data_IF_864067704364
#
_entry.id   IF_864067704364
#
_cell.length_a   1.000
_cell.length_b   1.000
_cell.length_c   1.000
_cell.angle_alpha   90.00
_cell.angle_beta   90.00
_cell.angle_gamma   90.00
#
_symmetry.space_group_name_H-M   'P 1'
#
loop_
_entity.id
_entity.type
_entity.pdbx_description
1 polymer ?
#
# COMPACT_ATOMS: atom_id res chain seq x y z
N UNK A 1 -11.52 -10.60 -8.21
CA UNK A 1 -11.07 -9.96 -7.02
C UNK A 1 -10.43 -10.09 -6.10
N UNK A 2 -8.76 -10.47 -6.08
CA UNK A 2 -8.19 -11.38 -5.31
C UNK A 2 -6.88 -10.21 -4.77
N UNK A 3 -7.04 -10.46 -3.14
CA UNK A 3 -6.13 -9.90 -2.27
C UNK A 3 -4.85 -9.72 -2.45
N UNK A 4 -4.02 -9.17 -2.57
CA UNK A 4 -2.70 -8.58 -3.08
C UNK A 4 -1.92 -8.42 -1.96
N UNK A 5 -2.34 -7.45 -0.76
CA UNK A 5 -1.42 -7.35 0.44
C UNK A 5 -2.06 -6.30 1.81
N UNK A 6 -1.92 -6.43 2.78
CA UNK A 6 -2.09 -5.07 3.62
C UNK A 6 -1.12 -4.23 3.23
N UNK A 7 -1.40 -2.88 3.65
CA UNK A 7 -0.30 -1.45 3.26
C UNK A 7 -0.08 -1.46 5.31
N UNK A 8 0.63 -1.29 5.48
CA UNK A 8 1.74 -1.05 6.81
C UNK A 8 2.29 0.35 7.09
N UNK A 9 1.85 1.45 7.39
CA UNK A 9 2.52 2.16 7.66
C UNK A 9 3.37 2.15 9.60
N UNK A 10 4.77 2.82 8.85
CA UNK A 10 5.19 2.41 10.43
C UNK A 10 6.66 3.77 10.38
N UNK A 11 6.90 4.26 11.58
CA UNK A 11 7.88 5.73 11.88
C UNK A 11 9.38 4.60 11.40
N UNK A 12 9.42 3.26 11.56
CA UNK A 12 11.02 2.89 11.63
C UNK A 12 10.81 1.62 11.00
N UNK A 13 11.17 1.24 9.58
CA UNK A 13 10.82 0.63 8.77
C UNK A 13 11.83 -0.60 8.67
N UNK A 14 13.26 -0.32 9.51
CA UNK A 14 14.65 -1.15 9.72
C UNK A 14 13.71 -1.87 10.73
N UNK A 15 13.14 -1.61 11.44
CA UNK A 15 13.09 -1.96 13.06
C UNK A 15 11.73 -3.12 12.80
N UNK A 16 11.08 -2.57 11.39
CA UNK A 16 9.60 -3.44 11.68
C UNK A 16 9.73 -4.31 10.68
N UNK A 17 10.73 -4.37 9.70
CA UNK A 17 11.47 -5.27 8.90
C UNK A 17 11.94 -6.27 10.00
N UNK A 18 12.16 -6.39 10.86
CA UNK A 18 12.96 -6.81 12.23
C UNK A 18 12.47 -7.91 12.86
N UNK A 19 11.36 -6.97 12.77
CA UNK A 19 9.75 -7.39 13.76
C UNK A 19 9.34 -8.53 13.11
N UNK A 20 9.05 -8.38 11.76
CA UNK A 20 8.64 -9.27 10.66
C UNK A 20 9.10 -10.92 10.64
N UNK A 21 10.75 -10.40 10.67
CA UNK A 21 11.88 -11.29 10.48
C UNK A 21 11.35 -12.26 11.38
N UNK A 22 11.50 -11.60 12.11
CA UNK A 22 11.32 -12.86 13.67
C UNK A 22 10.19 -13.97 13.82
N UNK A 23 9.09 -13.07 13.55
CA UNK A 23 8.06 -13.75 13.28
C UNK A 23 7.68 -15.15 12.08
N UNK A 24 8.53 -15.55 11.62
CA UNK A 24 8.86 -15.93 10.44
C UNK A 24 8.43 -15.54 8.74
N UNK A 25 8.31 -14.39 8.61
CA UNK A 25 8.17 -13.34 7.42
C UNK A 25 9.26 -13.33 6.55
N UNK A 26 9.51 -13.37 5.02
CA UNK A 26 10.58 -13.54 4.59
C UNK A 26 10.73 -11.89 3.67
N UNK A 27 11.27 -11.64 3.70
CA UNK A 27 11.19 -10.37 2.36
C UNK A 27 11.00 -10.93 1.01
N UNK A 28 10.28 -10.16 0.41
CA UNK A 28 9.86 -10.37 -0.98
C UNK A 28 11.19 -10.02 -1.78
N UNK A 29 11.55 -9.00 -1.79
CA UNK A 29 12.87 -8.46 -2.53
C UNK A 29 13.84 -8.03 -1.17
N UNK A 30 15.00 -8.15 -2.03
CA UNK A 30 16.60 -7.87 -0.66
C UNK A 30 16.68 -6.67 -0.62
N UNK A 31 16.07 -5.52 -1.38
CA UNK A 31 16.58 -4.11 -0.74
C UNK A 31 15.50 -3.14 -0.56
N UNK A 32 15.31 -2.19 -0.08
CA UNK A 32 14.01 -1.44 0.60
C UNK A 32 13.91 -0.34 -0.50
N UNK A 33 12.75 -0.32 -1.35
CA UNK A 33 12.97 0.45 -2.29
C UNK A 33 12.13 1.92 -2.02
N UNK A 34 12.74 2.75 -2.74
CA UNK A 34 12.30 4.13 -2.53
C UNK A 34 11.83 4.78 -3.19
N UNK A 35 10.59 5.53 -3.30
CA UNK A 35 9.26 5.85 -4.05
C UNK A 35 9.70 7.57 -4.05
N UNK A 36 10.47 7.92 -4.74
CA UNK A 36 10.67 9.53 -4.23
C UNK A 36 9.46 10.35 -4.69
N UNK A 37 8.68 10.26 -5.64
CA UNK A 37 7.09 10.96 -5.86
C UNK A 37 6.81 11.11 -4.31
N UNK A 38 6.37 9.76 -3.64
CA UNK A 38 5.81 9.74 -2.77
C UNK A 38 6.44 10.18 -1.04
N UNK A 39 7.27 10.00 -1.44
CA UNK A 39 8.49 9.95 -0.21
C UNK A 39 8.06 9.24 0.53
N UNK A 40 8.53 8.24 0.46
CA UNK A 40 8.41 6.73 0.98
C UNK A 40 9.38 5.65 0.94
N UNK A 41 10.30 4.86 1.66
CA UNK A 41 10.21 3.72 1.48
C UNK A 41 9.25 2.54 1.83
N UNK A 42 9.69 1.43 0.70
CA UNK A 42 8.91 0.36 0.66
C UNK A 42 9.47 -0.75 0.86
N UNK A 43 8.83 -1.75 1.98
CA UNK A 43 9.45 -3.19 1.87
C UNK A 43 8.30 -4.21 2.11
N UNK A 44 8.39 -5.32 1.14
CA UNK A 44 7.17 -6.07 1.39
C UNK A 44 7.79 -7.64 2.14
N UNK A 45 7.09 -8.13 2.73
CA UNK A 45 7.54 -9.58 3.81
C UNK A 45 6.24 -10.36 3.65
N UNK A 46 6.58 -11.49 3.37
CA UNK A 46 5.57 -12.59 3.32
C UNK A 46 5.96 -13.75 4.43
N UNK A 47 4.16 -14.31 4.87
CA UNK A 47 3.96 -15.65 5.24
C UNK A 47 2.95 -16.47 4.51
N UNK A 48 3.49 -17.78 4.16
CA UNK A 48 3.23 -18.07 2.61
C UNK A 48 2.57 -17.11 1.74
N UNK A 49 0.76 -17.12 1.93
CA UNK A 49 0.61 -16.49 0.54
C UNK A 49 0.02 -14.82 1.27
N UNK A 50 -0.01 -14.63 2.64
CA UNK A 50 -0.20 -13.09 3.36
C UNK A 50 1.26 -12.44 2.87
N UNK A 51 1.15 -11.32 2.17
CA UNK A 51 2.06 -10.12 1.69
C UNK A 51 1.66 -9.09 2.52
N UNK A 52 2.41 -8.72 3.43
CA UNK A 52 2.91 -7.38 4.20
C UNK A 52 3.30 -6.37 3.41
N UNK A 53 2.86 -4.70 3.12
CA UNK A 53 3.76 -4.03 2.40
C UNK A 53 4.04 -3.17 3.76
N UNK A 54 5.90 -2.77 3.72
CA UNK A 54 5.81 -1.99 4.81
C UNK A 54 5.96 -0.91 4.26
N UNK A 55 5.87 0.95 4.79
CA UNK A 55 5.97 1.55 4.25
C UNK A 55 5.92 2.70 5.22
N UNK A 56 7.40 3.64 4.98
CA UNK A 56 7.43 4.43 6.13
C UNK A 56 7.91 6.17 5.07
N UNK A 57 7.95 6.95 6.12
CA UNK A 57 8.28 8.24 4.88
C UNK A 57 9.64 8.38 5.07
N UNK A 58 10.12 8.45 3.66
CA UNK A 58 11.58 8.77 3.61
C UNK A 58 12.43 9.76 4.37
N UNK A 59 11.60 10.96 4.68
CA UNK A 59 12.23 11.63 5.03
C UNK A 59 10.80 12.76 5.67
N UNK A 60 11.10 12.16 7.09
CA UNK A 60 10.17 12.68 8.08
C UNK A 60 9.69 14.23 8.17
N UNK A 61 10.46 14.63 7.63
CA UNK A 61 10.17 16.25 7.44
C UNK A 61 9.50 16.90 6.57
N UNK A 62 8.52 15.70 5.35
CA UNK A 62 8.25 16.47 4.34
C UNK A 62 6.88 15.62 4.50
N UNK A 63 6.09 16.11 3.50
CA UNK A 63 4.46 15.46 2.98
C UNK A 63 5.26 13.83 2.39
N UNK A 64 4.60 12.88 3.13
CA UNK A 64 4.80 11.70 2.64
C UNK A 64 2.88 11.01 2.74
N UNK A 65 3.44 10.34 1.58
CA UNK A 65 1.81 9.53 1.13
C UNK A 65 1.30 8.72 2.57
N UNK A 66 2.38 8.31 3.51
CA UNK A 66 2.27 7.42 4.56
C UNK A 66 2.34 7.92 5.85
N UNK A 67 2.38 9.66 6.10
CA UNK A 67 2.70 9.97 6.73
C UNK A 67 1.39 10.64 7.66
N UNK A 68 0.38 11.14 6.57
CA UNK A 68 -0.78 11.56 7.25
C UNK A 68 -1.57 10.87 8.20
N UNK A 69 -1.64 9.74 8.08
CA UNK A 69 -1.33 7.96 8.51
C UNK A 69 -1.44 8.24 9.53
N UNK A 70 -0.05 8.05 9.86
CA UNK A 70 1.01 7.48 10.95
C UNK A 70 0.48 9.24 11.89
N UNK A 71 -0.12 10.38 11.31
CA UNK A 71 -0.22 11.36 12.76
C UNK A 71 -1.44 11.20 13.48
N UNK A 72 -2.64 10.07 13.03
CA UNK A 72 -3.44 9.21 13.41
C UNK A 72 -3.58 8.77 14.49
N UNK A 73 -2.38 8.13 15.46
CA UNK A 73 -2.05 7.28 16.48
C UNK A 73 -1.24 7.74 16.60
N UNK A 74 -0.81 7.25 18.14
CA UNK A 74 -0.14 7.24 18.78
C UNK A 74 1.01 6.09 19.27
N UNK A 75 0.68 5.15 17.82
CA UNK A 75 1.64 4.16 18.04
C UNK A 75 2.16 3.78 16.83
N UNK A 76 3.53 3.54 16.62
CA UNK A 76 4.74 3.24 15.86
C UNK A 76 4.09 3.16 14.58
N UNK A 77 3.08 2.38 14.33
CA UNK A 77 2.69 2.39 13.20
C UNK A 77 0.75 2.01 13.12
N UNK A 78 0.63 2.18 11.95
CA UNK A 78 -0.89 1.96 11.39
C UNK A 78 -1.12 1.13 10.42
N UNK A 79 -2.49 0.37 10.13
CA UNK A 79 -2.80 -0.67 9.02
C UNK A 79 -3.10 0.95 8.07
N UNK A 80 -2.56 0.92 6.76
CA UNK A 80 -2.89 2.38 5.87
C UNK A 80 -3.75 1.64 5.26
N UNK A 81 -3.56 0.70 4.48
CA UNK A 81 -4.74 -0.08 3.00
C UNK A 81 -4.65 -1.06 3.10
N UNK A 82 -6.09 -2.11 2.16
CA UNK A 82 -6.18 -2.95 1.82
C UNK A 82 -5.62 -2.82 0.34
N UNK A 83 -5.10 -4.12 -0.33
CA UNK A 83 -4.85 -3.71 -1.73
C UNK A 83 -5.63 -5.09 -2.39
N UNK A 84 -6.63 -5.51 -3.49
CA UNK A 84 -6.51 -6.21 -4.57
C UNK A 84 -6.45 -6.47 -5.44
N UNK A 85 -5.85 -7.25 -6.50
CA UNK A 85 -5.92 -7.76 -7.59
C UNK A 85 -7.03 -7.65 -8.44
N UNK A 86 -6.95 -7.05 -9.54
CA UNK A 86 -7.96 -6.91 -10.85
C UNK A 86 -7.83 -6.95 -11.92
N UNK A 87 -8.89 -6.95 -12.94
CA UNK A 87 -8.74 -7.48 -14.06
C UNK A 87 -8.26 -6.86 -14.99
N UNK A 88 -9.43 -5.44 -15.04
CA UNK A 88 -9.70 -4.33 -15.38
C UNK A 88 -9.93 -3.25 -14.23
N UNK A 89 -8.92 -2.15 -14.00
CA UNK A 89 -8.49 -1.44 -13.09
C UNK A 89 -10.06 0.00 -13.08
N UNK A 90 -9.80 0.28 -14.85
CA UNK A 90 -11.19 0.60 -15.58
C UNK A 90 -12.45 0.71 -14.97
N UNK A 91 -12.84 -0.53 -15.36
CA UNK A 91 -14.04 -1.08 -14.46
C UNK A 91 -14.55 -0.79 -13.37
N UNK A 92 -13.10 -1.78 -12.26
CA UNK A 92 -13.51 -1.94 -10.93
C UNK A 92 -13.42 -0.46 -10.66
N UNK A 93 -12.61 0.26 -10.86
CA UNK A 93 -13.54 1.91 -10.25
C UNK A 93 -14.56 2.48 -10.48
N UNK A 94 -14.85 2.57 -12.14
CA UNK A 94 -16.14 2.56 -12.59
C UNK A 94 -17.11 2.19 -11.73
N UNK A 95 -16.74 0.83 -11.68
CA UNK A 95 -18.77 0.55 -11.14
C UNK A 95 -18.53 0.60 -9.13
N UNK A 96 -17.43 0.49 -8.95
CA UNK A 96 -17.06 0.95 -7.32
C UNK A 96 -17.69 2.40 -7.06
N UNK A 97 -16.76 3.55 -8.65
CA UNK A 97 -17.78 4.96 -8.22
C UNK A 97 -19.27 5.37 -8.55
N UNK A 98 -19.72 4.01 -9.16
CA UNK A 98 -21.25 4.27 -9.72
C UNK A 98 -22.16 3.76 -8.05
N UNK A 99 -21.33 3.11 -7.48
CA UNK A 99 -22.07 2.94 -6.24
C UNK A 99 -23.00 4.22 -5.14
N UNK A 100 -22.07 5.36 -5.34
CA UNK A 100 -22.19 6.49 -4.43
C UNK A 100 -21.14 6.34 -3.37
N UNK A 101 -20.67 5.21 -3.08
CA UNK A 101 -20.22 4.56 -1.49
C UNK A 101 -18.59 5.38 -1.74
N UNK A 102 -17.76 5.43 -2.65
CA UNK A 102 -16.30 5.37 -2.77
C UNK A 102 -16.03 6.97 -3.30
N UNK A 103 -15.01 7.64 -2.75
CA UNK A 103 -14.42 8.61 -3.62
C UNK A 103 -13.07 8.40 -4.18
N UNK A 104 -12.32 9.12 -5.01
CA UNK A 104 -10.95 8.76 -5.56
C UNK A 104 -10.08 9.56 -4.26
N UNK A 105 -8.77 9.09 -3.90
CA UNK A 105 -8.20 9.33 -3.11
C UNK A 105 -6.91 9.56 -4.15
N UNK A 106 -6.43 8.76 -4.97
CA UNK A 106 -5.25 8.63 -6.35
C UNK A 106 -5.94 8.09 -7.24
N UNK A 107 -5.65 8.66 -8.49
CA UNK A 107 -6.64 8.31 -9.64
C UNK A 107 -5.82 7.03 -10.38
N UNK A 108 -6.26 6.67 -11.19
CA UNK A 108 -5.48 5.33 -11.90
C UNK A 108 -4.30 5.97 -12.26
N UNK A 109 -2.95 5.38 -11.66
CA UNK A 109 -2.02 5.25 -12.79
C UNK A 109 -0.35 4.80 -12.54
N UNK A 110 0.81 4.69 -12.98
CA UNK A 110 1.45 3.77 -12.79
C UNK A 110 1.89 3.37 -11.42
N UNK A 111 2.31 2.37 -10.81
CA UNK A 111 2.51 1.60 -9.50
C UNK A 111 4.28 1.75 -9.77
N UNK A 112 5.05 1.30 -8.32
CA UNK A 112 6.50 1.44 -7.98
C UNK A 112 6.78 -0.10 -8.74
N UNK A 113 5.73 -1.32 -9.39
CA UNK A 113 6.14 -2.36 -9.37
C UNK A 113 6.07 -2.76 -10.50
N UNK A 114 6.81 -3.29 -11.54
CA UNK A 114 6.74 -4.20 -12.93
C UNK A 114 5.23 -3.22 -13.69
N UNK A 115 5.58 -2.04 -13.73
CA UNK A 115 4.76 -1.70 -14.60
C UNK A 115 3.55 -1.63 -14.71
N UNK A 116 2.59 -2.02 -13.17
CA UNK A 116 1.52 -2.30 -12.83
C UNK A 116 0.41 -0.91 -12.88
N UNK A 117 -0.50 -1.11 -12.77
CA UNK A 117 -1.15 0.37 -12.64
C UNK A 117 -2.59 0.29 -11.47
N UNK A 118 -2.19 0.57 -10.80
CA UNK A 118 -2.37 1.34 -9.51
C UNK A 118 -3.82 2.29 -9.27
N UNK A 119 -4.98 2.29 -7.97
CA UNK A 119 -5.88 3.29 -8.02
C UNK A 119 -5.99 3.16 -6.18
N UNK A 120 -6.07 4.73 -5.74
CA UNK A 120 -6.68 3.90 -4.23
C UNK A 120 -8.18 4.94 -4.38
N UNK A 121 -8.75 4.33 -4.01
CA UNK A 121 -10.32 4.69 -3.29
C UNK A 121 -10.41 4.60 -1.92
N UNK A 122 -11.05 5.76 -1.48
CA UNK A 122 -11.35 5.82 -0.28
C UNK A 122 -12.82 5.47 0.15
N UNK A 123 -13.41 4.31 1.06
CA UNK A 123 -14.60 4.49 1.56
C UNK A 123 -14.88 4.71 3.23
N UNK A 124 -16.12 5.36 3.59
CA UNK A 124 -15.78 6.05 4.63
C UNK A 124 -16.35 5.15 5.71
N UNK A 125 -16.73 3.68 5.47
CA UNK A 125 -16.71 2.79 6.63
C UNK A 125 -15.01 1.39 6.73
N UNK A 126 -14.82 1.43 5.15
CA UNK A 126 -12.95 0.42 4.78
C UNK A 126 -12.32 1.35 5.13
N UNK A 127 -12.18 2.77 4.97
CA UNK A 127 -10.87 3.13 4.78
C UNK A 127 -10.16 3.06 3.36
N UNK A 128 -9.13 3.37 3.26
CA UNK A 128 -8.14 3.59 1.99
C UNK A 128 -8.31 2.19 1.57
N UNK A 129 -8.42 1.69 0.23
CA UNK A 129 -8.20 0.72 -0.84
C UNK A 129 -7.91 0.86 -2.03
N UNK A 130 -6.59 0.19 -2.08
CA UNK A 130 -5.55 0.16 -3.65
C UNK A 130 -6.01 -0.70 -4.31
N UNK A 131 -6.33 -0.59 -5.58
CA UNK A 131 -6.49 -1.98 -6.84
C UNK A 131 -5.23 -2.06 -7.45
N UNK A 132 -5.05 -2.78 -7.94
CA UNK A 132 -3.15 -2.99 -8.40
C UNK A 132 -4.31 -4.18 -9.84
N UNK A 133 -3.76 -3.46 -11.09
CA UNK A 133 -3.45 -4.72 -12.32
C UNK A 133 -2.21 -4.68 -12.69
N UNK A 134 -2.07 -5.67 -12.95
CA UNK A 134 -0.76 -6.66 -13.57
C UNK A 134 -0.45 -6.00 -14.76
N UNK A 135 0.68 -6.07 -15.46
CA UNK A 135 0.35 -5.90 -16.81
C UNK A 135 -0.08 -7.19 -18.13
N UNK A 136 -0.65 -6.89 -18.76
CA UNK A 136 -1.12 -8.06 -20.16
C UNK A 136 -0.31 -8.35 -20.60
N UNK A 137 -0.01 -9.14 -20.91
CA UNK A 137 1.38 -9.94 -21.94
C UNK A 137 0.12 -10.15 -23.42
#
# INVERSE_FOLDING_TARGET
MKMNHLGYATNNIEETISAFLRLGFIKVHPEIKHHVPKNMRIMRVKLGDLIIELMAPADASKPSFVGEKLKTTTEPFVLHHLCYDVDDIHKTVNDLMATGEYGIHEPITDGVFQKNQICFLRHRQIGLIEFFEWPKN
#
